data_IF_470506979080
#
_entry.id   IF_470506979080
#
_cell.length_a   1.000
_cell.length_b   1.000
_cell.length_c   1.000
_cell.angle_alpha   90.00
_cell.angle_beta   90.00
_cell.angle_gamma   90.00
#
_symmetry.space_group_name_H-M   'P 1'
#
loop_
_entity.id
_entity.type
_entity.pdbx_description
1 polymer ?
#
# COMPACT_ATOMS: atom_id res chain seq x y z
N UNK A 1 16.34 1.58 -28.63
CA UNK A 1 15.39 1.50 -29.46
C UNK A 1 14.90 0.26 -28.94
N UNK A 2 15.97 -0.90 -28.49
CA UNK A 2 15.08 -1.80 -28.05
C UNK A 2 14.44 -1.73 -26.32
N UNK A 3 14.96 -1.27 -25.88
CA UNK A 3 14.67 -0.62 -24.17
C UNK A 3 12.93 -0.58 -24.68
N UNK A 4 12.98 0.50 -25.35
CA UNK A 4 11.62 1.28 -25.41
C UNK A 4 10.73 0.44 -25.99
N UNK A 5 11.23 -0.51 -27.00
CA UNK A 5 10.36 -1.48 -28.07
C UNK A 5 9.84 -2.33 -26.24
N UNK A 6 10.85 -2.82 -25.45
CA UNK A 6 10.30 -4.27 -24.50
C UNK A 6 9.48 -3.15 -23.41
N UNK A 7 9.65 -2.00 -23.04
CA UNK A 7 8.79 -0.91 -22.18
C UNK A 7 7.61 -1.16 -22.36
N UNK A 8 7.46 -0.92 -24.04
CA UNK A 8 6.24 -0.84 -24.42
C UNK A 8 5.35 -1.79 -24.31
N UNK A 9 5.79 -2.76 -24.63
CA UNK A 9 5.47 -4.39 -24.50
C UNK A 9 4.92 -4.73 -23.09
N UNK A 10 5.82 -4.15 -22.53
CA UNK A 10 5.33 -4.39 -20.85
C UNK A 10 4.04 -3.69 -20.36
N UNK A 11 4.04 -2.18 -21.15
CA UNK A 11 2.89 -1.64 -20.96
C UNK A 11 1.60 -2.02 -21.52
N UNK A 12 1.85 -2.53 -23.01
CA UNK A 12 0.68 -3.36 -23.31
C UNK A 12 0.06 -4.48 -22.54
N UNK A 13 0.49 -5.23 -22.32
CA UNK A 13 0.60 -6.00 -21.24
C UNK A 13 -1.04 -5.83 -20.24
N UNK A 14 -0.11 -4.88 -19.54
CA UNK A 14 -0.98 -3.61 -18.42
C UNK A 14 -2.09 -3.23 -18.75
N UNK A 15 -2.48 -2.58 -19.77
CA UNK A 15 -3.33 -1.81 -20.73
C UNK A 15 -4.56 -2.74 -21.09
N UNK A 16 -4.24 -4.14 -21.86
CA UNK A 16 -5.42 -5.13 -22.06
C UNK A 16 -6.34 -5.15 -20.79
N UNK A 17 -6.18 -5.57 -19.19
CA UNK A 17 -6.71 -5.76 -18.25
C UNK A 17 -6.86 -3.85 -17.71
N UNK A 18 -6.26 -2.99 -17.85
CA UNK A 18 -6.44 -1.65 -17.66
C UNK A 18 -7.65 -1.13 -18.35
N UNK A 19 -7.94 -1.38 -19.46
CA UNK A 19 -8.60 -0.79 -19.88
C UNK A 19 -10.39 -1.55 -19.26
N UNK A 20 -10.43 -2.66 -19.05
CA UNK A 20 -11.55 -2.62 -18.63
C UNK A 20 -12.19 -2.12 -17.32
N UNK A 21 -11.66 -1.08 -16.54
CA UNK A 21 -11.17 -0.63 -15.63
C UNK A 21 -11.71 0.55 -15.49
N UNK A 22 -11.60 1.27 -16.68
CA UNK A 22 -11.46 2.74 -17.06
C UNK A 22 -12.74 3.44 -16.67
N UNK A 23 -13.54 2.86 -16.16
CA UNK A 23 -15.31 3.16 -15.81
C UNK A 23 -14.62 3.59 -13.99
N UNK A 24 -13.92 2.82 -13.60
CA UNK A 24 -13.66 3.33 -12.15
C UNK A 24 -13.02 3.62 -11.76
N UNK A 25 -12.49 4.70 -11.38
CA UNK A 25 -10.92 4.95 -10.78
C UNK A 25 -10.32 4.69 -10.03
N UNK A 26 -11.06 4.31 -8.39
CA UNK A 26 -10.55 3.40 -7.67
C UNK A 26 -9.87 1.96 -8.06
N UNK A 27 -10.90 1.24 -8.76
CA UNK A 27 -10.29 -0.10 -9.06
C UNK A 27 -9.01 0.07 -10.27
N UNK A 28 -8.93 1.20 -11.28
CA UNK A 28 -8.17 1.43 -12.14
C UNK A 28 -6.53 1.61 -11.54
N UNK A 29 -6.45 2.64 -10.48
CA UNK A 29 -5.40 3.04 -10.14
C UNK A 29 -5.05 1.48 -9.06
N UNK A 30 -5.62 0.88 -7.96
CA UNK A 30 -5.35 0.01 -7.89
C UNK A 30 -4.85 -1.44 -8.09
N UNK A 31 -5.19 -1.58 -9.78
CA UNK A 31 -5.02 -2.53 -10.73
C UNK A 31 -3.14 -1.79 -11.09
N UNK A 32 -3.16 -0.51 -11.51
CA UNK A 32 -1.85 -0.12 -11.42
C UNK A 32 -0.89 -0.16 -10.52
N UNK A 33 -1.14 0.04 -9.48
CA UNK A 33 -0.72 -0.42 -8.31
C UNK A 33 0.09 -1.68 -7.99
N UNK A 34 -1.19 -2.58 -7.83
CA UNK A 34 -0.83 -4.07 -7.87
C UNK A 34 0.11 -4.17 -8.49
N UNK A 35 -0.21 -4.30 -10.39
CA UNK A 35 0.88 -4.67 -11.03
C UNK A 35 2.25 -4.66 -10.77
N UNK A 36 2.74 -3.04 -9.92
CA UNK A 36 3.73 -2.87 -9.73
C UNK A 36 4.31 -3.99 -8.61
N UNK A 37 3.43 -3.67 -7.48
CA UNK A 37 3.82 -4.31 -6.44
C UNK A 37 4.08 -6.23 -6.26
N UNK A 38 3.34 -6.66 -7.22
CA UNK A 38 3.26 -8.05 -7.87
C UNK A 38 4.45 -8.51 -8.36
N UNK A 39 4.74 -7.57 -9.63
CA UNK A 39 6.05 -7.71 -10.59
C UNK A 39 7.42 -6.99 -10.42
N UNK A 40 7.48 -6.25 -9.18
CA UNK A 40 8.90 -5.54 -8.86
C UNK A 40 9.24 -5.90 -7.58
N UNK A 41 10.45 -7.01 -7.72
CA UNK A 41 11.28 -6.60 -6.24
C UNK A 41 11.75 -5.22 -5.56
N UNK A 42 12.10 -5.15 -4.55
CA UNK A 42 12.89 -4.22 -3.85
C UNK A 42 14.59 -4.58 -4.22
N UNK A 43 15.05 -3.95 -4.86
CA UNK A 43 16.47 -4.13 -4.57
C UNK A 43 17.77 -3.45 -4.06
N UNK A 44 17.61 -4.12 -2.93
CA UNK A 44 18.31 -4.10 -1.57
C UNK A 44 20.07 -3.94 -1.90
N UNK A 45 20.32 -4.92 -3.00
CA UNK A 45 21.53 -4.68 -3.02
C UNK A 45 22.44 -3.03 -3.65
N UNK A 46 21.04 -2.70 -4.67
CA UNK A 46 21.39 -1.52 -5.40
C UNK A 46 21.40 -0.07 -4.65
N UNK A 47 20.99 -0.03 -2.96
CA UNK A 47 21.27 0.40 -2.57
C UNK A 47 22.68 0.61 -2.05
N UNK A 48 23.31 0.20 -2.19
CA UNK A 48 24.81 0.23 -1.70
C UNK A 48 25.98 0.57 -2.47
N UNK A 49 25.48 0.58 -3.88
CA UNK A 49 26.22 0.32 -5.05
C UNK A 49 26.08 1.66 -5.74
N UNK A 50 26.84 2.42 -6.00
CA UNK A 50 27.01 3.93 -7.17
C UNK A 50 26.85 3.57 -8.14
N UNK A 51 26.82 2.14 -9.19
CA UNK A 51 26.33 2.70 -10.47
C UNK A 51 25.34 1.18 -11.15
N UNK A 52 24.06 1.54 -10.35
CA UNK A 52 22.82 0.94 -10.10
C UNK A 52 21.75 2.00 -11.13
N UNK A 53 21.89 2.35 -11.97
CA UNK A 53 21.23 3.65 -12.85
C UNK A 53 19.91 2.54 -13.24
N UNK A 54 19.60 1.59 -13.44
CA UNK A 54 18.50 0.86 -13.95
C UNK A 54 18.03 0.67 -12.56
N UNK A 55 18.08 0.49 -11.21
CA UNK A 55 17.53 0.44 -10.75
C UNK A 55 16.47 1.65 -9.62
N UNK A 56 17.20 2.57 -10.45
CA UNK A 56 16.36 4.02 -9.99
C UNK A 56 15.83 3.98 -11.16
N UNK A 57 15.38 3.69 -12.12
CA UNK A 57 14.83 4.21 -13.16
C UNK A 57 13.43 3.05 -13.46
N UNK A 58 12.76 3.08 -15.15
CA UNK A 58 11.74 2.39 -15.61
C UNK A 58 11.89 1.26 -16.08
N UNK A 59 13.53 1.25 -16.14
CA UNK A 59 14.11 -0.34 -16.73
C UNK A 59 14.32 -0.86 -15.53
N UNK A 60 14.49 -0.77 -14.34
CA UNK A 60 14.62 -1.71 -13.37
C UNK A 60 13.37 -2.51 -12.90
N UNK A 61 12.34 -1.56 -12.71
CA UNK A 61 11.20 -1.65 -12.57
C UNK A 61 10.42 -2.98 -13.47
N UNK A 62 10.86 -2.14 -15.15
CA UNK A 62 9.52 -3.17 -16.33
C UNK A 62 10.02 -3.91 -16.49
N UNK A 63 11.11 -3.69 -16.79
CA UNK A 63 12.18 -5.44 -17.33
C UNK A 63 13.41 -5.85 -16.43
N UNK A 64 13.96 -5.11 -15.91
CA UNK A 64 15.01 -6.28 -14.75
C UNK A 64 13.55 -6.62 -13.29
N UNK A 65 12.56 -6.04 -13.25
CA UNK A 65 12.16 -6.51 -12.26
C UNK A 65 12.17 -6.34 -10.74
N UNK A 66 13.21 -5.51 -10.68
CA UNK A 66 13.76 -5.12 -9.34
C UNK A 66 14.48 -3.74 -9.73
N UNK A 67 13.94 -3.02 -8.36
CA UNK A 67 13.85 -1.67 -8.28
C UNK A 67 13.93 -1.22 -6.81
N UNK A 68 15.02 0.17 -6.90
CA UNK A 68 14.59 1.36 -5.01
C UNK A 68 13.21 1.89 -5.94
N UNK A 69 12.83 2.21 -4.02
CA UNK A 69 11.91 3.62 -3.97
C UNK A 69 11.79 4.40 -4.98
N UNK A 70 12.72 4.86 -6.09
CA UNK A 70 12.90 6.09 -6.70
C UNK A 70 12.38 5.53 -8.11
N UNK A 71 12.47 4.18 -8.72
CA UNK A 71 12.82 3.27 -9.95
C UNK A 71 10.95 2.60 -9.81
N UNK A 72 10.93 2.42 -8.60
CA UNK A 72 9.30 2.08 -8.35
C UNK A 72 8.20 3.27 -8.34
N UNK A 73 8.68 4.37 -7.75
CA UNK A 73 7.79 5.64 -8.10
C UNK A 73 7.34 6.30 -9.25
N UNK A 74 8.67 6.19 -10.30
CA UNK A 74 8.69 6.65 -11.32
C UNK A 74 8.19 5.59 -12.23
N UNK A 75 7.50 4.38 -11.80
CA UNK A 75 6.91 3.29 -12.67
C UNK A 75 5.58 3.50 -12.40
N UNK A 76 5.67 4.00 -11.20
CA UNK A 76 3.44 4.14 -10.97
C UNK A 76 3.58 5.29 -11.76
N UNK A 77 4.33 6.29 -11.48
CA UNK A 77 3.93 7.98 -12.04
C UNK A 77 3.65 7.76 -13.68
N UNK A 78 4.18 6.66 -14.85
CA UNK A 78 3.97 6.24 -15.74
C UNK A 78 2.88 5.65 -16.01
N UNK A 79 2.22 4.67 -15.30
CA UNK A 79 1.18 4.29 -15.10
C UNK A 79 0.14 4.75 -14.86
N UNK A 80 0.06 5.80 -13.94
CA UNK A 80 -0.72 6.43 -13.57
C UNK A 80 -1.09 7.62 -14.87
N UNK A 81 -0.10 8.00 -15.85
CA UNK A 81 0.10 8.80 -16.58
C UNK A 81 -0.65 8.16 -18.05
N UNK A 82 -0.51 7.36 -18.12
CA UNK A 82 -1.17 6.76 -19.36
C UNK A 82 -2.50 6.89 -19.26
N UNK A 83 -3.15 6.92 -18.27
CA UNK A 83 -4.41 6.71 -18.18
C UNK A 83 -4.84 8.38 -17.57
N UNK A 84 -4.34 9.29 -17.54
CA UNK A 84 -5.22 10.45 -17.44
C UNK A 84 -4.86 10.92 -15.57
N UNK A 85 -4.32 10.19 -15.11
CA UNK A 85 -3.89 10.71 -13.74
C UNK A 85 -2.81 11.45 -13.13
N UNK A 86 -2.86 12.30 -12.97
CA UNK A 86 -1.86 13.28 -12.82
C UNK A 86 -0.81 12.88 -11.56
N UNK A 87 0.65 12.33 -11.84
CA UNK A 87 1.16 11.44 -11.11
C UNK A 87 2.77 12.28 -11.26
N UNK A 88 3.07 12.47 -9.83
CA UNK A 88 4.34 13.05 -9.36
C UNK A 88 5.01 12.13 -8.70
N UNK A 89 6.19 12.30 -8.69
CA UNK A 89 7.18 11.70 -7.48
C UNK A 89 7.45 12.84 -6.30
N UNK A 90 7.53 12.23 -5.48
CA UNK A 90 7.94 13.21 -4.04
C UNK A 90 9.18 11.98 -3.09
N UNK A 91 9.70 13.44 -2.72
CA UNK A 91 11.67 13.34 -2.35
C UNK A 91 11.31 13.54 -1.07
N UNK A 92 11.67 12.16 -0.30
CA UNK A 92 11.93 12.67 1.24
C UNK A 92 12.45 11.91 1.95
N UNK A 93 12.28 11.78 3.41
CA UNK A 93 12.74 10.75 4.06
C UNK A 93 11.16 10.16 4.78
N UNK A 94 11.89 8.85 4.92
CA UNK A 94 10.82 8.19 5.75
C UNK A 94 11.78 7.11 6.90
N UNK A 95 10.87 6.97 7.82
CA UNK A 95 11.12 6.17 9.27
C UNK A 95 9.80 5.55 10.02
N UNK A 96 9.57 4.32 9.88
CA UNK A 96 8.65 4.06 10.98
C UNK A 96 8.62 4.28 12.03
N UNK A 97 9.27 4.92 13.07
CA UNK A 97 9.24 5.22 14.23
C UNK A 97 8.58 6.75 13.96
N UNK A 98 9.18 7.58 13.00
CA UNK A 98 8.77 9.01 12.73
C UNK A 98 9.58 9.59 13.26
N UNK A 99 11.10 9.57 13.50
CA UNK A 99 12.49 10.12 14.30
C UNK A 99 13.27 10.77 13.01
N UNK A 100 13.10 10.74 12.07
CA UNK A 100 13.90 10.72 10.93
C UNK A 100 14.80 11.64 11.35
N UNK A 101 15.83 10.67 12.24
CA UNK A 101 17.35 11.06 12.44
C UNK A 101 18.07 10.29 11.84
N UNK A 102 17.58 8.93 10.61
CA UNK A 102 18.61 9.05 9.55
C UNK A 102 18.69 9.30 8.02
N UNK A 103 19.32 9.00 7.55
CA UNK A 103 19.57 9.12 6.33
C UNK A 103 19.19 8.31 5.21
N UNK A 104 17.63 7.99 5.55
CA UNK A 104 16.59 7.15 4.62
C UNK A 104 16.11 8.02 4.09
N UNK A 105 16.49 8.14 2.72
CA UNK A 105 16.03 8.88 1.53
C UNK A 105 15.11 8.22 1.33
N UNK A 106 13.69 8.26 0.75
CA UNK A 106 12.76 7.68 -0.16
C UNK A 106 12.44 8.49 -1.48
N UNK A 107 11.50 7.89 -2.00
CA UNK A 107 10.71 8.58 -2.99
C UNK A 107 9.32 7.60 -2.95
N UNK A 108 8.19 8.47 -3.15
CA UNK A 108 6.42 8.03 -3.55
C UNK A 108 6.19 8.97 -4.22
N UNK A 109 5.04 8.45 -4.28
CA UNK A 109 3.82 9.01 -5.03
C UNK A 109 3.04 10.28 -4.89
N UNK A 110 2.53 11.53 -5.21
CA UNK A 110 1.34 12.32 -5.13
C UNK A 110 0.67 11.94 -6.28
N UNK A 111 -0.64 11.73 -6.47
CA UNK A 111 -1.43 11.55 -7.41
C UNK A 111 -3.05 12.27 -7.57
N UNK A 112 -3.40 12.69 -8.27
CA UNK A 112 -4.58 13.00 -8.41
C UNK A 112 -5.32 12.06 -9.52
N UNK A 113 -6.76 11.78 -8.89
CA UNK A 113 -7.50 10.39 -9.66
C UNK A 113 -8.86 11.30 -8.94
N UNK A 114 -9.79 11.47 -10.16
CA UNK A 114 -10.79 11.95 -10.11
C UNK A 114 -11.23 13.57 -9.84
N UNK A 115 -11.93 13.94 -8.69
CA UNK A 115 -11.56 14.82 -7.64
C UNK A 115 -10.70 15.27 -6.73
N UNK A 116 -9.86 14.15 -6.20
CA UNK A 116 -9.36 13.96 -4.78
C UNK A 116 -7.87 13.78 -5.55
N UNK A 117 -6.87 14.19 -4.71
CA UNK A 117 -5.50 14.22 -4.15
C UNK A 117 -4.99 13.60 -3.12
N UNK A 118 -3.98 12.64 -3.76
CA UNK A 118 -3.49 11.54 -2.71
C UNK A 118 -2.10 11.11 -2.48
N UNK A 119 -1.13 10.85 -1.16
CA UNK A 119 -0.11 9.93 -1.34
C UNK A 119 -0.29 8.54 -1.72
N UNK A 120 0.61 7.66 -2.47
CA UNK A 120 0.58 6.57 -2.84
C UNK A 120 1.97 6.17 -2.48
N UNK A 121 2.64 5.11 -1.57
CA UNK A 121 3.73 4.86 -1.46
C UNK A 121 3.38 3.26 -1.84
N UNK A 122 3.99 2.65 -3.16
CA UNK A 122 3.99 1.82 -3.37
C UNK A 122 4.84 0.51 -2.95
N UNK A 123 6.34 1.47 -2.42
CA UNK A 123 7.59 0.83 -2.30
C UNK A 123 6.97 0.17 -0.72
N UNK A 124 6.56 1.32 0.23
CA UNK A 124 5.89 0.90 1.45
C UNK A 124 5.06 -0.40 1.25
N UNK A 125 3.95 -0.54 0.35
CA UNK A 125 3.02 -1.38 0.34
C UNK A 125 3.45 -2.57 -0.21
N UNK A 126 4.96 -2.35 -0.77
CA UNK A 126 5.46 -3.67 -1.59
C UNK A 126 6.40 -4.53 -0.08
N UNK A 127 6.61 -4.00 0.72
CA UNK A 127 7.88 -4.62 1.43
C UNK A 127 7.42 -5.23 2.68
N UNK A 128 6.42 -4.64 3.23
CA UNK A 128 6.17 -5.10 4.29
C UNK A 128 4.90 -6.92 4.26
N UNK A 129 4.78 -7.70 2.96
CA UNK A 129 4.29 -8.75 3.13
C UNK A 129 4.58 -9.58 2.21
N UNK A 130 5.51 -9.51 1.68
CA UNK A 130 6.17 -10.64 0.49
C UNK A 130 6.30 -12.23 0.96
N UNK A 131 6.40 -12.22 2.25
CA UNK A 131 6.28 -13.77 3.12
C UNK A 131 5.14 -14.46 2.72
N UNK A 132 4.07 -13.43 2.74
CA UNK A 132 2.64 -14.21 2.44
C UNK A 132 1.90 -13.66 1.08
N UNK A 133 2.67 -13.82 0.30
CA UNK A 133 1.83 -13.46 -0.77
C UNK A 133 0.48 -12.59 -0.72
N UNK A 134 0.44 -11.25 0.28
CA UNK A 134 -0.47 -10.44 0.26
C UNK A 134 -0.12 -8.83 -0.10
N UNK A 135 -0.76 -8.02 -0.60
CA UNK A 135 -0.46 -6.71 -0.88
C UNK A 135 -0.83 -6.10 0.37
N UNK A 136 0.14 -4.97 0.57
CA UNK A 136 -0.36 -4.12 1.55
C UNK A 136 -0.87 -2.99 0.75
N UNK A 137 -1.88 -2.19 1.38
CA UNK A 137 -2.87 -0.92 1.18
C UNK A 137 -2.61 0.09 2.43
N UNK A 138 -1.36 0.33 3.04
CA UNK A 138 -1.28 1.24 4.12
C UNK A 138 -1.28 2.31 3.40
N UNK A 139 -0.45 2.59 2.45
CA UNK A 139 0.16 3.88 1.97
C UNK A 139 -0.79 4.24 0.47
N UNK A 140 -1.95 3.09 0.28
CA UNK A 140 -2.67 3.81 -1.14
C UNK A 140 -3.50 4.85 -0.68
N UNK A 141 -3.56 5.52 -1.39
CA UNK A 141 -4.67 6.99 -1.16
C UNK A 141 -4.61 7.40 0.18
N UNK A 142 -3.50 8.00 0.64
CA UNK A 142 -3.82 8.33 2.03
C UNK A 142 -3.77 10.19 2.12
N UNK A 143 -3.86 10.88 3.25
CA UNK A 143 -4.06 11.80 3.37
C UNK A 143 -2.45 12.69 3.92
N UNK A 144 -2.20 13.70 3.43
CA UNK A 144 -0.77 14.65 3.78
C UNK A 144 -0.69 14.24 5.41
N UNK A 145 -1.72 14.27 6.24
CA UNK A 145 -1.82 14.26 7.65
C UNK A 145 -1.50 12.65 7.83
N UNK A 146 -2.12 11.51 7.31
CA UNK A 146 -1.89 10.43 7.41
C UNK A 146 -0.16 9.89 6.96
N UNK A 147 0.10 10.52 5.74
CA UNK A 147 1.62 10.04 5.61
C UNK A 147 2.56 10.44 6.33
N UNK A 148 2.18 11.83 7.13
CA UNK A 148 3.31 12.68 7.55
C UNK A 148 3.93 11.87 9.01
N UNK A 149 2.96 10.88 9.11
CA UNK A 149 3.20 10.27 10.56
C UNK A 149 4.37 9.22 10.48
N UNK A 150 5.15 9.14 9.54
CA UNK A 150 6.46 8.50 9.30
C UNK A 150 7.03 8.83 7.79
N UNK A 151 6.26 9.51 6.88
CA UNK A 151 7.19 10.37 5.87
C UNK A 151 7.35 11.85 5.95
N UNK A 152 8.61 11.98 5.68
CA UNK A 152 9.07 13.53 5.48
C UNK A 152 9.26 14.39 4.12
N UNK A 153 8.27 14.80 3.56
CA UNK A 153 9.42 15.39 1.98
C UNK A 153 9.81 16.23 2.46
N UNK A 154 10.90 16.29 1.21
CA UNK A 154 11.96 17.45 0.78
C UNK A 154 11.53 18.01 -0.07
N UNK A 155 10.44 19.67 0.03
CA UNK A 155 9.97 20.12 -0.70
C UNK A 155 8.94 20.54 -0.46
N UNK A 156 7.62 21.51 -0.74
CA UNK A 156 6.29 21.92 -0.74
C UNK A 156 5.56 21.72 -2.00
N UNK A 157 5.02 20.51 -1.56
CA UNK A 157 3.90 19.89 -2.31
C UNK A 157 2.48 20.17 -1.50
N UNK A 158 1.86 19.73 -2.99
CA UNK A 158 -0.29 20.36 -2.19
C UNK A 158 -0.76 19.10 -1.12
N UNK A 159 -0.92 20.05 -0.50
CA UNK A 159 -1.89 19.40 0.81
C UNK A 159 -3.48 18.27 0.17
N UNK A 160 -3.40 17.12 0.58
CA UNK A 160 -4.04 16.21 0.44
C UNK A 160 -4.90 15.55 1.30
N UNK A 161 -6.36 16.22 1.24
CA UNK A 161 -7.20 16.00 2.51
C UNK A 161 -8.27 14.97 1.61
N UNK A 162 -8.27 14.31 1.21
CA UNK A 162 -8.99 13.66 0.10
C UNK A 162 -9.11 12.34 0.57
N UNK A 163 -10.32 11.63 0.86
CA UNK A 163 -10.15 10.18 1.51
C UNK A 163 -10.95 9.14 0.62
N UNK A 164 -11.88 9.65 0.19
CA UNK A 164 -12.89 9.52 -0.93
C UNK A 164 -12.22 7.79 -1.90
N UNK A 165 -11.65 8.12 -2.32
CA UNK A 165 -10.25 6.88 -3.26
C UNK A 165 -9.60 6.20 -1.99
N UNK A 166 -9.54 6.89 -0.57
CA UNK A 166 -8.71 5.48 0.36
C UNK A 166 -9.32 4.21 0.08
N UNK A 167 -8.07 2.99 0.00
CA UNK A 167 -8.01 1.67 0.25
C UNK A 167 -9.22 1.45 1.24
N UNK A 168 -9.36 1.72 3.22
CA UNK A 168 -10.37 1.56 4.23
C UNK A 168 -11.32 2.21 3.89
N UNK A 169 -11.81 3.42 3.36
CA UNK A 169 -12.64 3.83 2.70
C UNK A 169 -13.13 3.52 1.73
N UNK A 170 -12.67 2.85 0.40
CA UNK A 170 -13.34 2.16 -0.56
C UNK A 170 -13.84 0.96 0.17
N UNK A 171 -13.04 -0.27 0.31
CA UNK A 171 -12.98 -1.61 1.46
C UNK A 171 -14.33 -1.40 2.43
N UNK A 172 -14.62 -0.02 3.06
CA UNK A 172 -15.48 -0.12 4.56
C UNK A 172 -15.12 -0.83 5.19
N UNK A 173 -13.58 -0.37 5.56
CA UNK A 173 -12.92 -1.20 6.66
C UNK A 173 -12.19 -0.77 7.79
N UNK A 174 -12.66 0.57 7.60
CA UNK A 174 -12.83 1.44 8.46
C UNK A 174 -13.43 1.19 10.15
N UNK A 175 -12.93 1.32 11.10
CA UNK A 175 -13.44 0.63 12.50
C UNK A 175 -12.90 2.11 13.19
N UNK A 176 -13.85 2.07 14.36
CA UNK A 176 -14.01 2.67 15.87
C UNK A 176 -14.49 2.15 16.39
N UNK A 177 -14.75 0.99 16.30
CA UNK A 177 -15.26 0.32 18.00
C UNK A 177 -14.96 -0.86 18.05
N UNK A 178 -14.96 -1.51 18.65
CA UNK A 178 -14.71 -3.00 19.25
C UNK A 178 -15.96 -4.30 18.57
N UNK A 179 -16.84 -3.59 18.34
CA UNK A 179 -18.32 -3.89 17.73
C UNK A 179 -17.66 -3.96 16.06
N UNK A 180 -17.94 -3.07 15.48
CA UNK A 180 -17.39 -2.88 14.49
C UNK A 180 -16.37 -3.94 13.68
N UNK A 181 -15.15 -3.84 14.69
CA UNK A 181 -13.96 -5.04 14.30
C UNK A 181 -14.50 -6.13 14.62
N UNK A 182 -15.13 -6.67 15.53
CA UNK A 182 -15.44 -7.77 15.63
C UNK A 182 -16.14 -8.55 14.30
N UNK A 183 -17.21 -7.84 13.80
CA UNK A 183 -18.07 -7.75 12.67
C UNK A 183 -17.29 -7.75 11.38
N UNK A 184 -16.49 -6.97 11.21
CA UNK A 184 -15.89 -7.02 10.18
C UNK A 184 -14.88 -8.28 9.88
N UNK A 185 -14.38 -8.67 10.89
CA UNK A 185 -13.69 -10.42 11.44
C UNK A 185 -14.44 -11.23 10.59
N UNK A 186 -15.88 -11.09 10.91
CA UNK A 186 -16.77 -12.12 10.88
C UNK A 186 -17.28 -12.05 9.97
N UNK A 187 -17.55 -11.10 9.12
CA UNK A 187 -17.90 -11.13 7.87
C UNK A 187 -17.17 -11.46 6.49
N UNK A 188 -15.63 -11.34 7.14
CA UNK A 188 -14.77 -11.50 5.98
C UNK A 188 -13.72 -12.63 6.50
N UNK A 189 -14.14 -13.27 7.35
CA UNK A 189 -13.44 -14.14 8.28
C UNK A 189 -12.66 -15.26 6.81
N UNK A 190 -13.83 -16.15 6.32
CA UNK A 190 -13.67 -16.16 4.52
C UNK A 190 -12.27 -15.83 3.34
N UNK A 191 -12.04 -14.99 3.47
CA UNK A 191 -11.11 -14.10 2.90
C UNK A 191 -9.33 -14.35 3.38
N UNK A 192 -8.73 -14.85 2.26
CA UNK A 192 -6.87 -14.89 2.68
C UNK A 192 -6.50 -13.37 3.71
N UNK A 193 -7.40 -12.35 3.45
CA UNK A 193 -6.65 -11.44 4.04
C UNK A 193 -7.66 -10.30 4.56
N UNK A 194 -7.84 -9.76 6.04
CA UNK A 194 -8.65 -8.87 6.65
C UNK A 194 -7.88 -7.80 6.88
N UNK A 195 -8.01 -6.58 6.13
CA UNK A 195 -7.42 -5.82 6.92
C UNK A 195 -8.28 -4.60 7.18
N UNK A 196 -7.73 -3.59 7.80
CA UNK A 196 -8.65 -2.69 8.65
C UNK A 196 -7.98 -1.73 9.10
N UNK A 197 -8.37 -0.29 8.94
CA UNK A 197 -7.39 1.02 9.86
C UNK A 197 -8.79 1.80 10.71
N UNK A 198 -7.71 1.86 12.48
CA UNK A 198 -8.61 2.21 13.18
C UNK A 198 -8.96 4.07 12.61
N UNK A 199 -10.32 4.67 12.75
CA UNK A 199 -10.32 6.03 12.68
C UNK A 199 -9.82 6.75 14.34
N UNK A 200 -8.84 7.19 14.49
CA UNK A 200 -8.63 7.60 15.82
C UNK A 200 -9.75 8.51 16.11
N UNK A 201 -9.85 9.54 15.14
CA UNK A 201 -10.97 10.39 15.87
C UNK A 201 -12.02 9.85 16.44
N UNK A 202 -12.81 10.21 17.20
CA UNK A 202 -14.33 9.73 17.76
C UNK A 202 -14.08 8.01 18.29
N UNK A 203 -13.02 7.33 18.17
CA UNK A 203 -12.66 5.84 18.24
C UNK A 203 -12.44 5.59 20.14
N UNK A 204 -13.40 4.65 20.21
CA UNK A 204 -12.95 4.02 21.30
C UNK A 204 -11.93 3.61 21.88
N UNK A 205 -11.02 3.06 21.00
CA UNK A 205 -9.38 2.71 21.14
C UNK A 205 -8.23 3.68 21.16
N UNK A 206 -8.01 3.68 22.77
CA UNK A 206 -7.37 4.93 22.75
C UNK A 206 -5.82 4.94 22.67
N UNK A 207 -5.40 3.72 22.33
CA UNK A 207 -3.68 3.00 22.42
C UNK A 207 -3.70 1.93 21.03
N UNK A 208 -2.80 2.10 20.42
CA UNK A 208 -2.24 1.18 19.70
C UNK A 208 -2.81 -1.00 19.74
N UNK A 209 -1.85 -0.87 21.58
CA UNK A 209 -1.83 -1.76 22.13
C UNK A 209 -3.18 -2.59 22.53
N UNK A 210 -4.13 -1.24 22.60
CA UNK A 210 -5.79 -1.85 23.20
C UNK A 210 -6.33 -2.64 22.13
N UNK A 211 -5.44 -1.81 20.59
CA UNK A 211 -6.38 -2.23 19.22
C UNK A 211 -5.23 -3.56 19.04
N UNK A 212 -4.68 -3.65 19.32
CA UNK A 212 -3.60 -5.37 19.52
C UNK A 212 -4.63 -6.23 19.87
N UNK A 213 -4.60 -6.22 21.20
CA UNK A 213 -5.38 -6.96 22.25
C UNK A 213 -6.64 -7.36 22.00
N UNK A 214 -7.48 -6.10 21.73
CA UNK A 214 -9.01 -6.78 21.13
C UNK A 214 -8.88 -7.04 19.80
N UNK A 215 -7.95 -7.21 18.89
CA UNK A 215 -8.13 -7.89 17.55
C UNK A 215 -7.71 -9.07 17.86
N UNK A 216 -7.06 -9.81 18.70
CA UNK A 216 -6.93 -11.16 19.08
C UNK A 216 -7.77 -11.82 19.50
N UNK A 217 -8.57 -10.85 20.38
CA UNK A 217 -9.18 -11.16 21.35
C UNK A 217 -11.24 -11.37 20.29
N UNK A 218 -11.00 -10.45 19.60
CA UNK A 218 -12.22 -10.78 18.29
C UNK A 218 -12.04 -11.61 17.40
N UNK A 219 -10.65 -12.22 16.84
CA UNK A 219 -10.11 -13.00 15.39
C UNK A 219 -10.34 -14.67 16.74
N UNK A 220 -10.09 -14.64 18.17
CA UNK A 220 -10.05 -15.86 19.17
C UNK A 220 -11.43 -16.13 19.36
N UNK A 221 -13.00 -14.69 19.38
CA UNK A 221 -14.21 -15.23 19.23
C UNK A 221 -14.52 -15.22 17.96
N UNK A 222 -14.08 -15.39 16.90
CA UNK A 222 -14.89 -15.51 15.88
C UNK A 222 -14.66 -16.81 15.45
N UNK A 223 -13.29 -17.14 16.05
CA UNK A 223 -13.05 -18.82 15.16
C UNK A 223 -13.71 -19.90 16.19
N UNK A 224 -14.24 -19.13 17.57
CA UNK A 224 -15.02 -20.06 18.71
C UNK A 224 -16.02 -19.97 18.03
N UNK A 225 -16.74 -18.99 17.80
CA UNK A 225 -18.45 -18.76 17.44
C UNK A 225 -18.54 -19.66 16.00
N UNK A 226 -17.32 -19.58 15.16
CA UNK A 226 -17.63 -20.66 13.82
C UNK A 226 -17.22 -22.05 14.11
N UNK A 227 -16.91 -22.35 15.26
CA UNK A 227 -16.51 -23.74 15.79
C UNK A 227 -15.30 -23.99 14.59
N UNK A 228 -13.84 -23.39 14.45
CA UNK A 228 -12.73 -23.60 13.38
C UNK A 228 -11.61 -23.11 14.20
N UNK A 229 -10.90 -23.79 13.73
CA UNK A 229 -9.19 -23.24 14.32
C UNK A 229 -7.99 -23.44 12.94
N UNK A 230 -8.30 -21.70 12.87
CA UNK A 230 -7.59 -21.39 11.97
C UNK A 230 -5.70 -20.78 12.20
N UNK A 231 -5.15 -21.16 11.66
CA UNK A 231 -3.56 -20.79 11.93
C UNK A 231 -3.87 -18.95 11.11
N UNK A 232 -3.52 -17.90 11.65
CA UNK A 232 -3.67 -16.77 11.01
C UNK A 232 -2.34 -16.07 11.71
N UNK A 233 -1.65 -15.23 10.98
CA UNK A 233 -0.85 -14.54 11.24
C UNK A 233 -1.49 -12.54 11.47
N UNK A 234 -1.39 -12.34 12.54
CA UNK A 234 -1.71 -10.63 13.21
C UNK A 234 -0.89 -9.41 12.73
N UNK A 235 -0.35 -8.55 12.16
CA UNK A 235 0.28 -7.68 11.91
C UNK A 235 -0.27 -6.75 12.02
N UNK A 236 0.76 -5.34 12.52
CA UNK A 236 0.12 -3.51 12.60
C UNK A 236 0.96 -3.19 12.11
N UNK A 237 0.82 -1.67 11.17
CA UNK A 237 1.75 -0.49 11.27
C UNK A 237 0.94 0.03 12.25
N UNK A 238 1.80 0.07 13.16
CA UNK A 238 1.41 1.15 14.36
C UNK A 238 1.08 2.27 14.46
N UNK A 239 2.05 2.72 13.83
CA UNK A 239 2.33 4.47 12.46
C UNK A 239 0.67 5.04 12.59
N UNK A 240 0.15 4.18 11.22
CA UNK A 240 -1.29 4.24 10.70
C UNK A 240 -2.30 3.91 11.25
N UNK A 241 -2.29 3.29 12.37
CA UNK A 241 -3.09 2.65 13.33
C UNK A 241 -3.68 1.26 11.78
N UNK A 242 -3.37 0.85 11.68
CA UNK A 242 -3.66 -0.43 10.94
C UNK A 242 -3.50 -1.87 11.54
N UNK A 243 -4.16 -2.77 11.18
CA UNK A 243 -4.47 -4.26 11.54
C UNK A 243 -4.26 -5.06 10.41
N UNK A 244 -3.91 -6.00 10.08
CA UNK A 244 -4.01 -7.11 9.34
C UNK A 244 -4.18 -8.18 10.08
N UNK A 245 -5.07 -9.43 9.37
CA UNK A 245 -5.14 -10.75 9.92
C UNK A 245 -5.23 -11.27 8.50
N UNK A 246 -3.57 -12.39 8.31
CA UNK A 246 -3.59 -13.15 7.64
C UNK A 246 -3.20 -14.25 7.43
N UNK A 247 -4.20 -15.45 6.62
CA UNK A 247 -4.57 -16.37 6.72
C UNK A 247 -3.63 -17.22 5.75
N UNK A 248 -2.72 -17.96 6.05
CA UNK A 248 -1.71 -18.44 5.15
C UNK A 248 -2.72 -19.65 4.57
N UNK A 249 -2.52 -20.66 3.31
CA UNK A 249 -2.70 -21.71 2.62
C UNK A 249 -2.34 -22.49 3.52
N UNK A 250 -3.77 -23.50 3.53
CA UNK A 250 -3.37 -24.66 3.92
C UNK A 250 -2.27 -25.38 2.84
N UNK A 251 -1.16 -26.21 3.11
CA UNK A 251 -0.87 -26.68 2.33
C UNK A 251 -1.74 -28.02 1.80
N UNK A 252 -2.13 -28.29 0.79
CA UNK A 252 -2.87 -29.45 0.41
C UNK A 252 -2.07 -30.53 0.26
#
# INVERSE_FOLDING_TARGET
EKINLDIQNVLRRIDVRARTMQSNEFRLEKYLHDSIVKSVAYDYDSLQKNDCYNAHSIVGAFLDKKAVCEGIAKAFKLLCNEYSMKCIVVLGKADPEGKFDGDTYLAWNLVKVGNGSYHVDVTWDNMFDREIEHISYDYFNVTTDDILKDHQPMGQYPICTDVGLNYFHCTKSFVCTYEELVILISERFNARAIMFKVRQKDSEFQTIDEVKAKTYFALSHTMLMKGVNKKAAVLFNEAQWIGKILFPQEEA
#
